data_IF_351473387416
#
_entry.id   IF_351473387416
#
_cell.length_a   1.000
_cell.length_b   1.000
_cell.length_c   1.000
_cell.angle_alpha   90.00
_cell.angle_beta   90.00
_cell.angle_gamma   90.00
#
_symmetry.space_group_name_H-M   'P 1'
#
loop_
_entity.id
_entity.type
_entity.pdbx_description
1 polymer ?
#
# COMPACT_ATOMS: atom_id res chain seq x y z
N UNK A 1 -6.85 -10.68 -18.44
CA UNK A 1 -5.40 -9.47 -18.99
C UNK A 1 -5.80 -9.05 -16.93
N UNK A 2 -4.17 -9.79 -16.80
CA UNK A 2 -3.68 -9.21 -15.43
C UNK A 2 -2.93 -8.25 -15.67
N UNK A 3 -2.93 -7.08 -16.19
CA UNK A 3 -2.09 -5.46 -15.83
C UNK A 3 -2.11 -5.19 -14.46
N UNK A 4 -0.47 -6.16 -14.42
CA UNK A 4 -0.24 -5.70 -12.87
C UNK A 4 0.17 -4.50 -12.67
N UNK A 5 -0.32 -3.53 -11.82
CA UNK A 5 1.17 -2.60 -11.67
C UNK A 5 1.06 -2.41 -10.64
N UNK A 6 2.42 -3.71 -10.32
CA UNK A 6 3.06 -3.62 -9.66
C UNK A 6 4.27 -2.53 -9.84
N UNK A 7 3.89 -2.01 -7.99
CA UNK A 7 5.04 -0.50 -7.67
C UNK A 7 6.09 -1.18 -6.58
N UNK A 8 7.47 -0.60 -7.25
CA UNK A 8 8.44 -1.43 -6.05
C UNK A 8 8.87 0.08 -5.58
N UNK A 9 9.14 0.27 -4.16
CA UNK A 9 9.20 1.29 -3.01
C UNK A 9 10.07 1.01 -2.43
N UNK A 10 11.17 1.99 -1.91
CA UNK A 10 12.29 1.47 -1.49
C UNK A 10 12.24 3.10 -0.10
N UNK A 11 11.68 2.57 1.25
CA UNK A 11 11.37 3.48 2.12
C UNK A 11 12.64 2.55 3.12
N UNK A 12 12.38 3.93 4.47
CA UNK A 12 13.39 3.29 5.41
C UNK A 12 12.29 2.77 6.20
N UNK A 13 12.76 1.70 7.15
CA UNK A 13 11.88 1.01 8.15
C UNK A 13 11.44 1.79 8.77
N UNK A 14 11.83 3.09 9.50
CA UNK A 14 11.32 3.73 10.55
C UNK A 14 9.97 4.41 10.09
N UNK A 15 10.14 5.00 8.66
CA UNK A 15 9.10 6.36 7.96
C UNK A 15 7.78 5.49 7.69
N UNK A 16 6.91 5.95 7.82
CA UNK A 16 5.10 5.99 8.01
C UNK A 16 5.04 5.27 6.75
N UNK A 17 3.87 4.55 6.60
CA UNK A 17 3.79 4.04 5.57
C UNK A 17 2.58 5.12 4.45
N UNK A 18 1.78 5.70 5.03
CA UNK A 18 1.45 7.28 4.41
C UNK A 18 1.80 7.36 2.86
N UNK A 19 3.22 7.65 3.16
CA UNK A 19 4.12 8.38 1.97
C UNK A 19 4.25 7.54 0.82
N UNK A 20 4.58 6.20 1.32
CA UNK A 20 3.98 5.14 0.24
C UNK A 20 2.43 5.02 -0.33
N UNK A 21 1.80 5.01 0.48
CA UNK A 21 0.68 4.80 0.03
C UNK A 21 -0.10 6.05 -0.48
N UNK A 22 0.14 7.24 -0.50
CA UNK A 22 -0.16 8.39 -1.16
C UNK A 22 1.05 8.14 -2.58
N UNK A 23 1.86 8.01 -2.23
CA UNK A 23 2.43 7.78 -3.74
C UNK A 23 2.37 7.00 -4.59
N UNK A 24 1.34 5.91 -4.53
CA UNK A 24 0.52 4.47 -4.14
C UNK A 24 -0.12 5.28 -5.50
N UNK A 25 -1.11 6.20 -4.75
CA UNK A 25 -2.48 6.57 -5.09
C UNK A 25 -2.67 7.63 -6.35
N UNK A 26 -1.35 8.74 -6.39
CA UNK A 26 -1.51 9.59 -7.03
C UNK A 26 -0.80 8.95 -8.31
N UNK A 27 0.06 8.21 -8.21
CA UNK A 27 0.56 7.28 -9.29
C UNK A 27 -0.52 6.67 -10.30
N UNK A 28 -1.38 6.30 -9.58
CA UNK A 28 -2.78 5.57 -10.27
C UNK A 28 -4.19 6.20 -10.48
N UNK A 29 -3.94 7.44 -9.85
CA UNK A 29 -5.02 8.66 -10.18
C UNK A 29 -6.00 7.96 -9.16
N UNK A 30 -6.00 7.85 -7.92
CA UNK A 30 -6.93 7.37 -7.14
C UNK A 30 -7.33 7.29 -5.82
N UNK A 31 -8.34 7.55 -5.65
CA UNK A 31 -8.36 8.18 -4.15
C UNK A 31 -7.90 7.21 -2.75
N UNK A 32 -7.16 7.70 -1.42
CA UNK A 32 -6.73 7.39 -0.63
C UNK A 32 -7.48 6.39 0.23
N UNK A 33 -8.90 6.51 0.00
CA UNK A 33 -10.08 6.27 0.86
C UNK A 33 -10.77 4.89 -0.22
N UNK A 34 -10.36 5.11 -1.52
CA UNK A 34 -11.74 4.31 -2.18
C UNK A 34 -10.00 2.82 -2.57
N UNK A 35 -9.18 2.90 -1.66
CA UNK A 35 -8.15 1.54 -2.01
C UNK A 35 -7.61 0.98 -0.48
N UNK A 36 -7.90 -0.29 -0.01
CA UNK A 36 -7.64 -0.88 0.62
C UNK A 36 -5.99 -1.48 0.68
N UNK A 37 -5.13 -0.46 1.46
CA UNK A 37 -4.12 -1.74 1.43
C UNK A 37 -3.71 -2.59 3.01
N UNK A 38 -3.46 -4.02 2.19
CA UNK A 38 -3.47 -5.13 3.08
C UNK A 38 -1.95 -5.74 3.06
N UNK A 39 -1.16 -6.20 4.45
CA UNK A 39 -0.18 -6.83 4.59
C UNK A 39 -0.50 -8.28 5.06
N UNK A 40 -0.40 -9.33 4.55
CA UNK A 40 -0.81 -10.69 4.98
C UNK A 40 -2.07 -10.75 5.27
N UNK A 41 -2.98 -10.39 4.51
CA UNK A 41 -4.66 -10.00 4.71
C UNK A 41 -4.80 -9.13 5.69
N UNK A 42 -4.03 -8.32 6.50
CA UNK A 42 -4.27 -7.44 7.43
C UNK A 42 -4.51 -5.80 6.76
N UNK A 43 -5.30 -4.81 6.78
CA UNK A 43 -5.44 -3.61 6.60
C UNK A 43 -4.24 -2.95 7.21
N UNK A 44 -3.58 -2.48 6.69
CA UNK A 44 -2.56 -1.03 6.81
C UNK A 44 -3.03 0.05 6.77
N UNK A 45 -2.54 1.19 7.86
CA UNK A 45 -2.45 2.26 8.18
C UNK A 45 -1.71 3.01 8.18
N UNK A 46 -1.81 4.41 7.76
CA UNK A 46 -0.86 5.67 7.53
C UNK A 46 0.51 5.27 8.22
N UNK A 47 -0.01 5.82 9.44
CA UNK A 47 1.10 5.86 11.01
C UNK A 47 1.75 4.84 11.20
N UNK A 48 1.44 3.74 10.60
CA UNK A 48 2.13 2.25 10.84
C UNK A 48 3.43 2.72 9.97
N UNK A 49 4.78 1.90 11.03
CA UNK A 49 5.81 1.75 9.80
C UNK A 49 6.42 0.35 9.71
N UNK A 50 6.67 0.07 8.26
CA UNK A 50 7.71 -1.37 8.06
C UNK A 50 8.14 -2.33 9.18
N UNK A 51 8.99 -1.01 10.29
CA UNK A 51 9.49 -1.91 11.60
C UNK A 51 8.31 -2.72 12.16
N UNK A 52 7.08 -1.91 12.72
CA UNK A 52 6.26 -2.13 13.67
C UNK A 52 5.25 -3.00 13.02
N UNK A 53 5.42 -3.64 11.66
CA UNK A 53 5.07 -4.68 11.35
C UNK A 53 5.88 -5.75 11.14
N UNK A 54 6.73 -5.32 11.23
CA UNK A 54 8.33 -6.97 10.95
C UNK A 54 8.62 -6.65 9.40
N UNK A 55 8.22 -5.98 8.85
CA UNK A 55 8.30 -6.03 7.05
C UNK A 55 9.89 -6.35 7.04
N UNK A 56 9.85 -7.19 6.06
CA UNK A 56 11.63 -7.16 5.54
C UNK A 56 11.39 -7.27 4.18
N UNK A 57 12.54 -7.18 3.49
CA UNK A 57 12.81 -6.59 1.98
C UNK A 57 12.77 -7.61 0.93
N UNK A 58 11.90 -7.30 0.04
CA UNK A 58 10.83 -7.83 -0.77
C UNK A 58 9.31 -8.28 -0.54
N UNK A 59 9.17 -7.76 0.94
CA UNK A 59 7.74 -8.16 1.20
C UNK A 59 7.03 -7.06 0.23
N UNK A 60 5.53 -8.04 0.16
CA UNK A 60 4.38 -7.16 -0.92
C UNK A 60 3.33 -6.47 -0.11
N UNK A 61 2.58 -5.46 -0.28
CA UNK A 61 1.55 -5.31 0.00
C UNK A 61 0.38 -4.80 -1.17
N UNK A 62 -0.46 -5.88 -0.97
CA UNK A 62 -1.81 -5.53 -2.13
C UNK A 62 -2.55 -4.70 -1.68
N UNK A 63 -2.72 -3.92 -2.89
CA UNK A 63 -4.09 -2.50 -2.95
C UNK A 63 -4.73 -3.26 -3.80
N UNK A 64 -6.09 -3.10 -2.84
CA UNK A 64 -7.29 -3.20 -3.24
C UNK A 64 -8.55 -2.28 -3.41
N UNK A 65 -9.03 -1.56 -4.48
CA UNK A 65 -9.59 -0.78 -4.69
C UNK A 65 -10.99 -1.36 -4.04
N UNK A 66 -11.73 -0.26 -3.25
CA UNK A 66 -13.14 -0.79 -2.46
C UNK A 66 -14.11 -0.70 -3.27
N UNK A 67 -14.37 -1.88 -4.27
CA UNK A 67 -15.51 -1.94 -4.80
C UNK A 67 -16.76 -1.21 -4.94
N UNK A 68 -16.96 -0.27 -4.61
CA UNK A 68 -18.07 0.59 -4.48
C UNK A 68 -18.97 0.12 -6.48
N UNK A 69 -19.77 -0.94 -5.90
CA UNK A 69 -20.25 -1.36 -7.28
C UNK A 69 -21.35 -0.66 -7.41
N UNK A 70 -21.43 -0.06 -9.01
CA UNK A 70 -23.20 0.74 -8.92
C UNK A 70 -22.99 1.79 -8.41
#
# INVERSE_FOLDING_TARGET
MKDGNEVFFKIKRSTQLRKLMNAYCDRQSVDMNSIAFLFDGRRLRGEQTPDELEMEDGDEIDAMLHQTGG
#
